data_IF_027132866965
#
_entry.id   IF_027132866965
#
_cell.length_a   1.000
_cell.length_b   1.000
_cell.length_c   1.000
_cell.angle_alpha   90.00
_cell.angle_beta   90.00
_cell.angle_gamma   90.00
#
_symmetry.space_group_name_H-M   'P 1'
#
loop_
_entity.id
_entity.type
_entity.pdbx_description
1 polymer ?
#
# COMPACT_ATOMS: atom_id res chain seq x y z
N UNK A 1 -5.19 5.17 -3.61
CA UNK A 1 -4.42 4.01 -2.76
C UNK A 1 -4.04 4.23 -1.77
N UNK A 2 -4.36 3.14 -1.06
CA UNK A 2 -3.64 3.07 0.38
C UNK A 2 -2.78 1.82 0.54
N UNK A 3 -1.10 1.84 1.01
CA UNK A 3 -0.34 0.30 0.70
C UNK A 3 0.52 -0.04 2.15
N UNK A 4 0.17 -0.72 2.54
CA UNK A 4 0.98 -1.11 4.14
C UNK A 4 2.00 -2.96 3.54
N UNK A 5 2.84 -2.66 4.34
CA UNK A 5 3.82 -3.95 4.86
C UNK A 5 3.18 -4.81 5.81
N UNK A 6 2.63 -6.56 5.29
CA UNK A 6 2.39 -7.23 6.53
C UNK A 6 3.16 -7.29 7.47
N UNK A 7 4.53 -7.06 7.32
CA UNK A 7 5.11 -6.84 8.62
C UNK A 7 5.78 -5.77 8.66
N UNK A 8 4.58 -4.46 8.50
CA UNK A 8 4.69 -3.31 9.36
C UNK A 8 4.55 -3.36 10.62
N UNK A 9 5.09 -2.59 11.61
CA UNK A 9 5.00 -2.65 12.84
C UNK A 9 4.65 -1.47 13.02
N UNK A 10 4.63 -0.52 12.99
CA UNK A 10 4.71 1.04 13.14
C UNK A 10 2.64 1.51 12.78
N UNK A 11 2.43 0.62 11.62
CA UNK A 11 1.14 0.36 10.83
C UNK A 11 0.35 -0.86 11.21
N UNK A 12 -1.04 -0.65 11.89
CA UNK A 12 -1.56 -1.72 11.86
C UNK A 12 -2.75 -2.16 10.69
N UNK A 13 -3.45 -3.39 10.39
CA UNK A 13 -4.28 -3.72 9.48
C UNK A 13 -5.81 -2.61 9.80
N UNK A 14 -6.13 -2.45 10.89
CA UNK A 14 -6.71 -1.27 11.52
C UNK A 14 -6.83 0.16 11.33
N UNK A 15 -5.29 0.36 11.30
CA UNK A 15 -5.24 1.68 10.53
C UNK A 15 -5.66 2.02 8.54
N UNK A 16 -5.67 0.70 8.12
CA UNK A 16 -5.60 0.52 6.88
C UNK A 16 -7.57 1.33 6.53
N UNK A 17 -8.28 0.09 7.15
CA UNK A 17 -9.62 0.22 7.02
C UNK A 17 -10.27 1.76 7.73
N UNK A 18 -9.82 2.12 8.97
CA UNK A 18 -10.11 3.54 9.30
C UNK A 18 -9.63 4.57 8.46
N UNK A 19 -8.44 4.69 7.58
CA UNK A 19 -8.17 5.77 6.54
C UNK A 19 -9.31 5.69 5.37
N UNK A 20 -9.64 4.02 5.31
CA UNK A 20 -9.97 4.03 3.87
C UNK A 20 -11.58 4.45 4.16
N UNK A 21 -12.35 4.31 5.03
CA UNK A 21 -13.72 4.34 5.94
C UNK A 21 -14.16 6.14 5.59
N UNK A 22 -12.60 6.88 5.71
CA UNK A 22 -12.67 8.33 5.95
C UNK A 22 -11.95 9.07 4.75
N UNK A 23 -12.27 8.18 3.72
CA UNK A 23 -11.51 9.09 2.82
C UNK A 23 -13.10 9.29 1.58
N UNK A 24 -14.16 10.32 2.32
CA UNK A 24 -15.32 9.78 2.10
C UNK A 24 -15.25 10.64 0.37
N UNK A 25 -14.40 11.60 0.42
CA UNK A 25 -14.71 12.11 -1.50
C UNK A 25 -13.38 11.60 -2.21
N UNK A 26 -13.20 10.44 -1.69
CA UNK A 26 -12.18 9.76 -2.81
C UNK A 26 -12.83 9.68 -3.73
N UNK A 27 -12.66 9.51 -5.05
CA UNK A 27 -13.44 8.66 -6.18
C UNK A 27 -13.16 6.97 -6.43
N UNK A 28 -12.05 7.18 -5.90
CA UNK A 28 -11.91 5.64 -5.87
C UNK A 28 -11.09 5.30 -4.25
N UNK A 29 -10.94 4.43 -3.41
CA UNK A 29 -10.39 3.52 -2.68
C UNK A 29 -10.12 2.34 -2.58
N UNK A 30 -8.69 2.46 -2.91
CA UNK A 30 -7.89 0.83 -3.20
C UNK A 30 -6.85 0.58 -1.56
N UNK A 31 -7.49 -0.75 -1.60
CA UNK A 31 -5.74 -0.81 -0.48
C UNK A 31 -5.01 -2.19 -0.54
N UNK A 32 -3.79 -1.99 -0.16
CA UNK A 32 -3.18 -3.09 -0.72
C UNK A 32 -2.26 -3.75 0.33
N UNK A 33 -2.32 -4.52 1.03
CA UNK A 33 -1.36 -5.25 1.83
C UNK A 33 0.01 -6.25 0.94
N UNK A 34 1.24 -5.86 1.15
CA UNK A 34 2.24 -6.14 0.45
C UNK A 34 2.84 -7.29 0.94
N UNK A 35 2.43 -8.79 1.36
CA UNK A 35 3.04 -10.34 2.36
C UNK A 35 4.61 -9.92 2.19
N UNK A 36 5.46 -10.34 3.45
CA UNK A 36 6.33 -10.18 3.33
C UNK A 36 7.30 -8.69 3.48
N UNK A 37 6.25 -7.49 2.98
CA UNK A 37 6.63 -6.07 3.16
C UNK A 37 7.34 -6.05 4.38
N UNK A 38 8.00 -5.10 4.96
CA UNK A 38 8.23 -4.27 5.95
C UNK A 38 7.97 -2.52 6.07
N UNK A 39 8.32 -2.04 6.92
CA UNK A 39 7.70 -0.61 6.87
C UNK A 39 8.50 0.20 5.62
N UNK A 40 9.58 -0.24 5.38
CA UNK A 40 10.06 0.12 4.07
C UNK A 40 10.34 -0.08 2.93
N UNK A 41 9.09 -0.49 2.51
CA UNK A 41 9.19 -0.84 1.41
C UNK A 41 9.42 -0.34 -0.07
N UNK A 42 9.58 0.53 -0.12
CA UNK A 42 10.25 1.37 -0.93
C UNK A 42 11.90 1.70 -0.89
N UNK A 43 12.58 1.19 -0.09
CA UNK A 43 13.78 1.21 0.40
C UNK A 43 14.22 -0.56 0.32
N UNK A 44 13.08 -1.15 0.83
CA UNK A 44 13.67 -2.83 0.73
C UNK A 44 14.08 -3.18 -0.60
N UNK A 45 14.31 -4.84 -0.41
CA UNK A 45 15.10 -5.25 -1.53
C UNK A 45 14.09 -5.90 -2.31
N UNK A 46 14.31 -5.84 -3.80
CA UNK A 46 12.91 -6.20 -5.04
C UNK A 46 12.02 -7.28 -3.99
N UNK A 47 12.41 -8.41 -3.81
CA UNK A 47 12.39 -9.76 -2.95
C UNK A 47 11.27 -9.47 -1.87
N UNK A 48 12.03 -8.68 -1.11
CA UNK A 48 10.58 -8.45 0.52
C UNK A 48 10.02 -7.24 -0.07
N UNK A 49 8.92 -7.14 -0.88
CA UNK A 49 8.02 -6.66 -1.28
C UNK A 49 8.05 -4.87 -2.48
N UNK A 50 9.80 -4.76 -2.47
CA UNK A 50 9.44 -3.73 -3.09
C UNK A 50 8.99 -3.77 -4.89
N UNK A 51 9.31 -4.80 -5.59
CA UNK A 51 9.21 -5.17 -6.88
C UNK A 51 7.34 -5.21 -6.82
N UNK A 52 6.83 -5.40 -5.73
CA UNK A 52 5.67 -5.51 -6.07
C UNK A 52 4.86 -3.98 -5.69
N UNK A 53 5.41 -3.24 -4.34
CA UNK A 53 4.76 -2.28 -4.40
C UNK A 53 5.21 -0.80 -5.40
N UNK A 54 6.61 -1.16 -6.34
CA UNK A 54 6.55 -0.76 -7.22
C UNK A 54 5.74 -0.80 -8.74
N UNK A 55 5.34 -1.94 -8.87
CA UNK A 55 4.32 -2.27 -9.67
C UNK A 55 2.83 -2.07 -9.39
N UNK A 56 2.43 -1.86 -8.28
CA UNK A 56 1.02 -1.40 -7.85
C UNK A 56 0.14 -0.19 -8.03
N UNK A 57 2.08 0.49 -7.38
CA UNK A 57 2.35 2.12 -7.80
C UNK A 57 1.97 2.51 -9.06
N UNK A 58 2.82 2.01 -10.21
CA UNK A 58 2.60 2.15 -11.31
C UNK A 58 1.28 1.90 -12.02
N UNK A 59 0.60 1.16 -11.65
CA UNK A 59 -0.86 0.42 -12.21
C UNK A 59 -1.76 1.16 -11.87
N UNK A 60 -1.55 1.91 -10.51
CA UNK A 60 -2.43 2.62 -9.84
C UNK A 60 -2.01 4.12 -10.62
N UNK A 61 -0.63 4.92 -11.18
CA UNK A 61 -0.55 6.08 -11.77
C UNK A 61 -1.07 5.70 -12.93
N UNK A 62 -1.07 4.66 -14.00
CA UNK A 62 -1.14 4.43 -15.48
C UNK A 62 -3.01 4.03 -15.13
N UNK A 63 -3.74 4.44 -14.42
CA UNK A 63 -5.61 3.98 -14.57
C UNK A 63 -5.58 5.48 -13.98
N UNK A 64 -4.80 6.13 -13.45
CA UNK A 64 -5.19 7.77 -13.20
C UNK A 64 -4.52 8.58 -13.80
N UNK A 65 -4.32 8.91 -14.83
CA UNK A 65 -3.50 10.15 -15.56
C UNK A 65 -3.83 11.51 -15.27
#
# INVERSE_FOLDING_TARGET
MIIRGELDFWSRPLDLTALARDLVNSPEVHTVTIKNGTHYLFLDRPERGRSQFIAETMNFINRHP
#
